data_IF_973832622016
#
_entry.id   IF_973832622016
#
_cell.length_a   1.000
_cell.length_b   1.000
_cell.length_c   1.000
_cell.angle_alpha   90.00
_cell.angle_beta   90.00
_cell.angle_gamma   90.00
#
_symmetry.space_group_name_H-M   'P 1'
#
loop_
_entity.id
_entity.type
_entity.pdbx_description
1 polymer ?
#
# COMPACT_ATOMS: atom_id res chain seq x y z
N UNK A 1 10.56 69.86 -18.17
CA UNK A 1 9.93 70.03 -16.93
C UNK A 1 9.06 68.95 -16.62
N UNK A 2 9.07 68.44 -15.17
CA UNK A 2 8.08 67.06 -14.66
C UNK A 2 9.31 65.60 -14.93
N UNK A 3 9.42 65.25 -13.36
CA UNK A 3 10.44 64.31 -12.99
C UNK A 3 9.66 63.02 -13.08
N UNK A 4 10.48 61.64 -12.22
CA UNK A 4 10.02 60.55 -12.87
C UNK A 4 9.65 59.67 -11.52
N UNK A 5 9.13 58.49 -11.78
CA UNK A 5 8.88 57.38 -10.92
C UNK A 5 10.05 56.11 -10.90
N UNK A 6 10.46 56.18 -9.74
CA UNK A 6 11.77 55.37 -9.71
C UNK A 6 11.58 54.15 -8.93
N UNK A 7 10.84 53.13 -9.35
CA UNK A 7 10.23 51.81 -8.45
C UNK A 7 11.79 51.32 -7.82
N UNK A 8 12.22 50.98 -6.86
CA UNK A 8 13.60 50.30 -5.96
C UNK A 8 12.66 49.73 -4.69
N UNK A 9 12.44 48.62 -5.36
CA UNK A 9 12.38 47.30 -3.97
C UNK A 9 13.82 46.99 -3.46
N UNK A 10 13.58 47.68 -2.26
CA UNK A 10 14.94 47.26 -1.24
C UNK A 10 14.66 46.30 -0.71
N UNK A 11 15.74 45.23 -0.64
CA UNK A 11 15.36 43.68 0.18
C UNK A 11 16.82 43.80 1.13
N UNK A 12 16.58 43.70 2.38
CA UNK A 12 17.86 43.56 3.48
C UNK A 12 16.66 43.72 5.00
N UNK A 13 17.46 43.19 5.41
CA UNK A 13 17.18 41.49 6.51
C UNK A 13 17.19 41.65 7.95
N UNK A 14 17.02 40.48 8.77
CA UNK A 14 17.18 40.41 10.00
C UNK A 14 17.10 40.23 11.32
N UNK A 15 16.60 40.17 12.01
CA UNK A 15 17.00 39.79 13.40
C UNK A 15 16.42 41.06 14.61
N UNK A 16 15.65 40.11 15.71
CA UNK A 16 15.55 40.69 16.80
C UNK A 16 14.77 41.96 17.42
N UNK A 17 13.34 41.52 17.83
CA UNK A 17 12.76 42.35 18.99
C UNK A 17 12.23 41.37 19.45
N UNK A 18 12.86 40.44 20.66
CA UNK A 18 11.71 39.59 21.54
C UNK A 18 11.56 40.49 22.64
N UNK A 19 10.58 40.67 23.58
CA UNK A 19 10.25 40.98 24.57
C UNK A 19 9.05 42.41 24.57
N UNK A 20 7.54 41.74 24.31
CA UNK A 20 6.48 41.99 25.00
C UNK A 20 5.36 41.67 24.81
N UNK A 21 4.66 40.27 25.21
CA UNK A 21 3.46 40.09 25.85
C UNK A 21 3.87 38.84 26.00
N UNK A 22 4.09 38.52 27.40
CA UNK A 22 3.28 37.46 27.86
C UNK A 22 2.41 37.98 28.97
N UNK A 23 1.02 36.76 28.29
CA UNK A 23 0.44 36.80 29.10
C UNK A 23 -0.59 36.78 27.98
N UNK A 24 -1.39 35.68 27.72
CA UNK A 24 -2.94 35.13 27.75
C UNK A 24 -2.80 34.13 26.53
N UNK A 25 -1.83 32.76 26.58
CA UNK A 25 -2.68 31.66 26.78
C UNK A 25 -3.54 30.99 27.56
N UNK A 26 -4.99 31.61 27.45
CA UNK A 26 -6.07 30.55 27.77
C UNK A 26 -6.07 29.62 27.06
N UNK A 27 -5.66 28.63 26.49
CA UNK A 27 -6.38 27.08 26.13
C UNK A 27 -6.49 26.37 27.75
N UNK A 28 -7.76 25.48 27.85
CA UNK A 28 -7.79 24.68 28.73
C UNK A 28 -6.88 23.43 28.89
N UNK A 29 -6.01 23.21 29.65
CA UNK A 29 -6.30 21.56 30.07
C UNK A 29 -6.91 20.72 29.41
N UNK A 30 -6.62 20.10 28.49
CA UNK A 30 -7.41 19.02 27.54
C UNK A 30 -6.55 18.03 28.74
N UNK A 31 -7.56 18.36 29.79
CA UNK A 31 -7.62 16.52 30.43
C UNK A 31 -7.97 15.56 29.64
N UNK A 32 -7.59 14.48 28.98
CA UNK A 32 -7.91 13.20 28.48
C UNK A 32 -9.04 12.50 29.56
N UNK A 33 -9.69 12.19 28.67
CA UNK A 33 -11.20 11.63 29.51
C UNK A 33 -10.97 10.30 30.25
N UNK A 34 -11.43 10.06 31.62
CA UNK A 34 -11.06 9.30 32.40
C UNK A 34 -10.39 7.71 32.06
N UNK A 35 -11.37 7.46 30.57
CA UNK A 35 -11.18 6.41 29.57
C UNK A 35 -9.87 6.37 29.19
N UNK A 36 -9.04 6.78 29.30
CA UNK A 36 -7.73 7.02 28.29
C UNK A 36 -6.81 6.33 29.55
N UNK A 37 -6.72 6.68 30.98
CA UNK A 37 -5.80 6.70 31.94
C UNK A 37 -5.85 5.24 32.45
N UNK A 38 -6.66 3.97 31.84
CA UNK A 38 -6.88 3.21 32.77
C UNK A 38 -6.31 2.20 31.46
N UNK A 39 -5.55 2.52 30.16
CA UNK A 39 -5.06 1.84 29.02
C UNK A 39 -3.42 1.67 28.92
N UNK A 40 -2.65 2.31 30.48
CA UNK A 40 -1.20 2.20 30.47
C UNK A 40 -0.93 0.89 31.26
N UNK A 41 -1.66 0.06 31.43
CA UNK A 41 -1.33 -1.39 32.18
C UNK A 41 -1.95 -2.65 31.82
N UNK A 42 -1.30 -2.64 30.43
CA UNK A 42 -1.49 -3.76 28.77
C UNK A 42 -0.39 -4.75 29.13
N UNK A 43 0.31 -5.04 29.87
CA UNK A 43 1.34 -6.06 29.65
C UNK A 43 0.23 -6.99 28.49
N UNK A 44 0.92 -7.12 27.91
CA UNK A 44 0.31 -7.64 26.49
C UNK A 44 -0.50 -9.31 27.29
N UNK A 45 -2.01 -9.45 26.68
CA UNK A 45 -2.70 -9.96 26.87
C UNK A 45 -2.77 -11.12 25.97
N UNK A 46 -2.12 -12.57 26.86
CA UNK A 46 -2.03 -13.79 26.22
C UNK A 46 -3.06 -13.77 25.07
N UNK A 47 -2.37 -14.99 23.84
CA UNK A 47 -3.31 -15.38 23.55
C UNK A 47 -4.02 -16.55 24.06
N UNK A 48 -5.62 -16.15 24.23
CA UNK A 48 -6.40 -16.89 25.00
C UNK A 48 -7.33 -17.87 24.11
N UNK A 49 -7.01 -19.51 24.47
CA UNK A 49 -7.56 -20.37 23.60
C UNK A 49 -8.39 -20.63 24.36
N UNK A 50 -9.83 -20.97 23.96
CA UNK A 50 -10.72 -21.84 24.97
C UNK A 50 -10.58 -23.35 25.43
N UNK A 51 -9.63 -23.75 26.47
CA UNK A 51 -9.41 -24.87 27.25
C UNK A 51 -8.32 -25.15 26.60
N UNK A 52 -7.26 -24.89 27.23
CA UNK A 52 -5.94 -25.01 27.02
C UNK A 52 -4.70 -24.04 27.01
N UNK A 53 -3.77 -23.69 27.42
CA UNK A 53 -3.05 -22.42 27.41
C UNK A 53 -1.90 -23.40 26.76
N UNK A 54 -2.31 -23.75 25.41
CA UNK A 54 -0.75 -24.22 24.34
C UNK A 54 0.14 -22.80 24.24
N UNK A 55 1.34 -21.87 24.97
CA UNK A 55 1.81 -21.26 24.10
C UNK A 55 2.80 -21.39 23.04
N UNK A 56 2.66 -22.92 22.10
CA UNK A 56 2.46 -23.20 21.22
C UNK A 56 2.02 -22.89 19.92
N UNK A 57 0.29 -22.64 20.14
CA UNK A 57 -0.90 -22.27 19.77
C UNK A 57 -0.15 -21.15 19.43
N UNK A 58 0.30 -20.39 20.17
CA UNK A 58 0.44 -18.64 19.46
C UNK A 58 1.17 -18.56 18.74
N UNK A 59 2.55 -19.41 18.71
CA UNK A 59 3.53 -18.85 17.73
C UNK A 59 3.72 -20.42 16.31
N UNK A 60 2.42 -20.89 15.78
CA UNK A 60 2.08 -21.62 15.33
C UNK A 60 2.19 -20.75 14.27
N UNK A 61 2.68 -20.98 12.75
CA UNK A 61 2.55 -20.69 11.99
C UNK A 61 2.11 -20.99 10.57
N UNK A 62 0.99 -20.72 9.97
CA UNK A 62 0.70 -21.38 8.92
C UNK A 62 0.81 -20.21 7.52
N UNK A 63 1.17 -21.12 6.13
CA UNK A 63 1.37 -20.29 4.99
C UNK A 63 0.25 -19.89 4.44
N UNK A 64 -0.25 -18.67 3.82
CA UNK A 64 -1.01 -18.22 3.24
C UNK A 64 -0.39 -17.74 1.73
N UNK A 65 -1.93 -17.51 0.81
CA UNK A 65 -1.52 -16.86 -0.22
C UNK A 65 -2.12 -15.73 -0.33
N UNK A 66 -1.83 -14.69 -1.43
CA UNK A 66 -3.21 -13.98 -1.55
C UNK A 66 -4.08 -13.90 -2.80
N UNK A 67 -5.25 -14.51 -2.58
CA UNK A 67 -5.92 -14.80 -3.44
C UNK A 67 -6.68 -13.52 -4.25
N UNK A 68 -7.26 -12.61 -3.78
CA UNK A 68 -7.42 -11.18 -4.42
C UNK A 68 -7.86 -10.11 -3.75
N UNK A 69 -7.71 -8.86 -4.53
CA UNK A 69 -7.81 -7.29 -3.27
C UNK A 69 -9.53 -7.27 -4.09
N UNK A 70 -10.40 -7.10 -3.25
CA UNK A 70 -11.63 -6.59 -3.22
C UNK A 70 -12.22 -5.80 -2.80
N UNK A 71 -12.58 -4.61 -3.75
CA UNK A 71 -13.16 -3.32 -3.29
C UNK A 71 -14.60 -3.77 -2.59
N UNK A 72 -14.15 -2.49 -1.61
CA UNK A 72 -15.64 -2.85 -0.93
C UNK A 72 -16.49 -1.37 -1.00
N UNK A 73 -17.41 -0.93 -1.86
CA UNK A 73 -17.90 0.15 -1.96
C UNK A 73 -18.24 0.84 -1.13
N UNK A 74 -19.27 -0.16 -0.54
CA UNK A 74 -20.10 0.33 1.22
C UNK A 74 -19.27 1.18 2.28
N UNK A 75 -17.83 0.39 2.65
CA UNK A 75 -17.34 0.71 3.54
C UNK A 75 -15.73 1.90 2.86
N UNK A 76 -15.63 2.17 1.52
CA UNK A 76 -14.85 3.36 0.66
C UNK A 76 -13.80 1.90 1.17
N UNK A 77 -13.36 1.36 1.56
CA UNK A 77 -12.28 0.15 1.69
C UNK A 77 -11.82 -0.37 0.61
N UNK A 78 -10.55 -0.89 1.17
CA UNK A 78 -10.30 -2.32 0.17
C UNK A 78 -10.10 -3.95 1.37
N UNK A 79 -10.33 -4.91 1.00
CA UNK A 79 -9.90 -6.24 1.48
C UNK A 79 -8.81 -6.92 0.66
N UNK A 80 -7.66 -6.89 1.00
CA UNK A 80 -6.65 -8.40 0.28
C UNK A 80 -7.03 -10.08 1.04
N UNK A 81 -7.44 -10.19 0.33
CA UNK A 81 -8.07 -11.86 0.75
C UNK A 81 -7.00 -12.53 0.51
N UNK A 82 -6.20 -13.11 2.24
CA UNK A 82 -4.90 -13.94 1.97
C UNK A 82 -6.20 -15.84 2.47
N UNK A 83 -5.75 -16.89 1.86
CA UNK A 83 -6.32 -18.08 2.22
C UNK A 83 -4.94 -18.58 2.21
N UNK A 84 -5.60 -20.07 3.13
CA UNK A 84 -4.69 -21.44 3.20
C UNK A 84 -4.60 -22.00 2.28
N UNK A 85 -3.90 -22.82 1.69
CA UNK A 85 -3.31 -23.27 0.38
C UNK A 85 -4.65 -24.31 -0.28
N UNK A 86 -5.45 -24.94 1.49
CA UNK A 86 -6.20 -25.72 0.76
C UNK A 86 -7.57 -25.22 0.90
N UNK A 87 -7.51 -23.82 1.18
CA UNK A 87 -8.91 -22.49 0.56
C UNK A 87 -9.44 -22.85 2.36
N UNK A 88 -9.29 -23.45 3.34
CA UNK A 88 -9.89 -23.86 4.10
C UNK A 88 -10.66 -22.72 4.92
N UNK A 89 -9.39 -21.79 5.01
CA UNK A 89 -9.83 -21.05 5.97
C UNK A 89 -9.09 -19.17 5.20
N UNK A 90 -9.93 -18.31 4.83
CA UNK A 90 -9.58 -17.24 4.32
C UNK A 90 -9.23 -15.70 5.63
N UNK A 91 -8.25 -14.93 5.40
CA UNK A 91 -8.10 -13.73 5.98
C UNK A 91 -8.42 -12.51 5.34
N UNK A 92 -9.61 -11.77 5.49
CA UNK A 92 -9.87 -10.91 5.08
C UNK A 92 -8.72 -9.76 5.68
N UNK A 93 -7.62 -8.92 5.24
CA UNK A 93 -6.70 -7.90 5.39
C UNK A 93 -7.36 -6.66 4.73
N UNK A 94 -7.64 -5.46 5.66
CA UNK A 94 -8.61 -4.25 4.97
C UNK A 94 -7.75 -3.25 4.95
N UNK A 95 -7.25 -2.78 4.39
CA UNK A 95 -6.05 -1.87 3.50
C UNK A 95 -7.01 -0.52 2.76
N UNK A 96 -5.78 0.67 2.76
CA UNK A 96 -5.84 1.65 2.56
C UNK A 96 -5.98 1.54 0.62
N UNK A 97 -6.43 2.52 -0.14
CA UNK A 97 -6.60 2.25 -1.78
C UNK A 97 -5.19 2.20 -2.11
N UNK A 98 -4.11 3.00 -1.45
CA UNK A 98 -2.67 2.64 -2.24
C UNK A 98 -1.78 1.61 -2.13
N UNK A 99 -2.19 0.94 -1.09
CA UNK A 99 -1.92 -0.52 -0.61
C UNK A 99 -2.52 -1.55 -1.53
N UNK A 100 -3.87 -1.17 -1.64
CA UNK A 100 -4.66 -2.28 -2.84
C UNK A 100 -4.40 -1.81 -3.99
N UNK A 101 -4.21 -1.03 -5.13
CA UNK A 101 -3.55 -0.91 -6.08
C UNK A 101 -2.17 -1.71 -5.72
N UNK A 102 -1.38 -1.35 -5.20
CA UNK A 102 0.22 -2.03 -5.03
C UNK A 102 0.31 -3.34 -5.68
N UNK A 103 -0.74 -4.24 -4.31
CA UNK A 103 -1.24 -5.55 -4.24
C UNK A 103 -1.70 -5.39 -5.32
N UNK A 104 -2.74 -5.13 -6.04
CA UNK A 104 -3.58 -6.05 -7.03
C UNK A 104 -2.30 -6.05 -8.57
N UNK A 105 -1.84 -4.84 -8.20
CA UNK A 105 -0.33 -5.19 -9.92
C UNK A 105 0.69 -5.65 -9.39
N UNK A 106 0.95 -5.73 -7.89
CA UNK A 106 2.21 -7.07 -7.73
C UNK A 106 1.42 -8.17 -8.29
N UNK A 107 -0.07 -8.90 -7.99
CA UNK A 107 -0.73 -9.78 -7.61
C UNK A 107 -1.30 -10.13 -9.25
N UNK A 108 -1.12 -9.26 -10.30
CA UNK A 108 -1.62 -9.22 -11.37
C UNK A 108 -0.13 -9.83 -12.47
N UNK A 109 0.83 -9.32 -11.84
CA UNK A 109 2.62 -9.40 -12.38
C UNK A 109 2.38 -8.76 -13.39
N UNK A 110 1.91 -7.28 -13.22
CA UNK A 110 2.17 -6.02 -14.05
C UNK A 110 2.61 -4.88 -13.42
N UNK A 111 3.07 -4.13 -14.21
CA UNK A 111 3.81 -2.71 -13.88
C UNK A 111 2.92 -1.81 -13.87
N UNK A 112 2.65 -0.80 -13.13
CA UNK A 112 1.94 0.55 -12.97
C UNK A 112 2.36 1.62 -14.29
N UNK A 113 1.64 2.29 -14.39
CA UNK A 113 2.18 3.09 -15.50
C UNK A 113 3.08 4.30 -15.00
N UNK A 114 3.35 4.43 -13.67
CA UNK A 114 4.53 4.62 -12.68
C UNK A 114 4.43 3.83 -11.62
N UNK A 115 5.88 4.20 -11.07
CA UNK A 115 6.85 3.35 -9.91
C UNK A 115 5.81 3.62 -8.43
N UNK A 116 5.30 2.83 -8.09
CA UNK A 116 4.25 3.38 -7.19
C UNK A 116 5.24 3.29 -5.84
N UNK A 117 4.79 3.70 -4.41
CA UNK A 117 6.02 3.83 -3.27
C UNK A 117 6.36 3.30 -2.97
N UNK A 118 5.82 1.47 -3.19
CA UNK A 118 6.49 0.34 -2.39
C UNK A 118 7.27 -0.25 -3.80
N UNK A 119 6.93 0.41 -4.64
CA UNK A 119 8.47 -0.31 -5.48
C UNK A 119 9.67 0.29 -5.64
N UNK A 120 9.80 1.84 -5.08
CA UNK A 120 11.04 2.38 -4.28
C UNK A 120 11.51 1.50 -3.09
N UNK A 121 11.36 0.76 -2.58
CA UNK A 121 11.19 -0.01 -1.31
C UNK A 121 11.55 -1.02 -1.32
N UNK A 122 10.97 -1.73 -3.05
CA UNK A 122 12.09 -3.22 -3.30
C UNK A 122 13.25 -2.79 -4.07
N UNK A 123 13.25 -1.62 -4.66
CA UNK A 123 14.33 -1.34 -5.36
C UNK A 123 15.50 -1.35 -3.90
N UNK A 124 15.21 -0.54 -3.33
CA UNK A 124 16.06 -0.06 -2.09
C UNK A 124 16.58 -1.28 -1.70
N UNK A 125 15.94 -1.92 -1.30
CA UNK A 125 15.82 -3.30 -0.60
C UNK A 125 17.04 -4.08 -1.45
N UNK A 126 16.70 -4.35 -2.89
CA UNK A 126 17.47 -4.98 -4.23
C UNK A 126 18.76 -4.33 -4.40
N UNK A 127 19.10 -2.99 -4.44
CA UNK A 127 20.12 -2.19 -4.60
C UNK A 127 21.37 -2.39 -3.10
N UNK A 128 20.51 -2.78 -2.34
CA UNK A 128 21.63 -2.68 -1.10
C UNK A 128 22.27 -4.25 -0.98
N UNK A 129 21.58 -5.01 -2.02
CA UNK A 129 21.91 -6.47 -2.30
C UNK A 129 21.40 -7.51 -1.05
N UNK A 130 19.86 -6.72 -0.32
CA UNK A 130 19.32 -7.58 0.51
C UNK A 130 17.89 -8.78 -0.55
N UNK A 131 17.31 -9.63 0.21
CA UNK A 131 16.27 -10.29 -0.11
C UNK A 131 15.32 -10.57 0.83
N UNK A 132 13.97 -10.20 0.57
CA UNK A 132 12.84 -10.65 1.34
C UNK A 132 12.51 -11.94 1.34
N UNK A 133 12.87 -12.91 2.44
CA UNK A 133 12.79 -14.40 2.74
C UNK A 133 11.50 -14.72 2.82
N UNK A 134 10.98 -13.87 4.05
CA UNK A 134 9.58 -14.13 4.49
C UNK A 134 9.20 -12.76 4.68
N UNK A 135 7.30 -12.81 5.28
CA UNK A 135 6.66 -12.07 6.06
C UNK A 135 6.10 -12.58 6.89
N UNK A 136 5.95 -11.90 7.98
CA UNK A 136 4.50 -12.72 9.26
C UNK A 136 3.51 -11.31 9.05
N UNK A 137 2.42 -11.77 9.47
CA UNK A 137 1.07 -11.35 10.29
C UNK A 137 1.41 -11.86 11.74
N UNK A 138 1.85 -11.58 12.89
CA UNK A 138 1.96 -11.81 14.15
C UNK A 138 0.94 -11.77 15.40
N UNK A 139 0.17 -10.44 15.19
CA UNK A 139 -0.23 -9.97 16.06
C UNK A 139 -1.52 -9.15 15.75
N UNK A 140 -3.14 -9.60 16.06
CA UNK A 140 -3.98 -8.87 15.84
C UNK A 140 -4.47 -8.28 17.61
N UNK A 141 -4.81 -6.81 17.89
CA UNK A 141 -4.94 -6.10 19.36
C UNK A 141 -6.18 -4.98 18.33
N UNK A 142 -6.88 -4.37 18.94
CA UNK A 142 -7.68 -3.62 19.06
C UNK A 142 -7.85 -3.31 17.57
N UNK A 143 -8.31 -4.51 16.84
CA UNK A 143 -8.27 -4.46 15.07
C UNK A 143 -7.14 -4.38 14.89
N UNK A 144 -6.04 -4.07 15.05
CA UNK A 144 -5.06 -3.75 14.75
C UNK A 144 -4.13 -4.92 13.98
N UNK A 145 -3.70 -5.36 13.07
CA UNK A 145 -2.48 -6.24 12.85
C UNK A 145 -1.19 -5.54 12.34
N UNK A 146 -0.12 -6.38 13.52
CA UNK A 146 1.08 -6.15 13.25
C UNK A 146 1.65 -7.13 12.58
N UNK A 147 2.93 -7.28 11.51
CA UNK A 147 3.90 -7.98 11.16
C UNK A 147 5.55 -7.57 11.08
N UNK A 148 6.12 -8.46 10.51
CA UNK A 148 7.41 -8.24 9.98
C UNK A 148 7.77 -9.07 8.41
N UNK A 149 8.65 -7.95 8.37
CA UNK A 149 9.93 -8.52 7.28
C UNK A 149 10.98 -9.03 7.61
N UNK A 150 11.28 -10.57 7.06
CA UNK A 150 12.40 -11.07 7.16
C UNK A 150 13.28 -10.89 6.19
N UNK A 151 14.84 -9.70 5.99
CA UNK A 151 15.53 -10.13 5.07
C UNK A 151 17.01 -11.27 5.50
N UNK A 152 17.52 -11.14 4.06
CA UNK A 152 18.49 -11.72 4.00
C UNK A 152 19.93 -10.96 3.27
N UNK A 153 20.74 -10.76 3.70
CA UNK A 153 22.25 -9.87 2.84
C UNK A 153 23.41 -10.75 3.06
N UNK A 154 23.67 -11.58 2.18
CA UNK A 154 24.81 -12.54 2.57
C UNK A 154 24.55 -13.25 4.04
N UNK A 155 25.57 -13.29 4.75
CA UNK A 155 25.34 -13.84 5.69
C UNK A 155 24.37 -13.57 7.06
N UNK A 156 24.09 -12.31 6.99
CA UNK A 156 23.19 -11.09 7.35
C UNK A 156 21.75 -11.44 7.47
N UNK A 157 21.40 -11.74 8.35
CA UNK A 157 19.81 -12.08 8.84
C UNK A 157 19.24 -10.61 9.69
N UNK A 158 18.27 -9.83 9.28
CA UNK A 158 17.33 -8.94 9.21
C UNK A 158 16.10 -9.32 9.58
N UNK A 159 15.36 -8.25 10.42
CA UNK A 159 13.87 -8.36 11.13
C UNK A 159 13.45 -6.55 11.00
N UNK A 160 12.27 -6.45 10.09
CA UNK A 160 11.83 -5.08 9.88
C UNK A 160 10.42 -5.12 10.52
N UNK A 161 9.69 -4.39 11.45
CA UNK A 161 8.61 -4.22 12.15
C UNK A 161 7.63 -3.70 10.57
N UNK A 162 6.85 -4.08 10.13
CA UNK A 162 5.63 -3.71 8.91
C UNK A 162 4.41 -3.60 9.09
N UNK A 163 3.40 -2.86 8.93
CA UNK A 163 2.32 -3.21 8.63
C UNK A 163 2.06 -4.58 7.60
N UNK A 164 1.03 -5.17 7.62
CA UNK A 164 0.84 -6.27 6.68
C UNK A 164 0.63 -5.95 5.25
N UNK A 165 -0.01 -5.08 4.75
CA UNK A 165 -0.06 -4.06 3.75
C UNK A 165 1.27 -4.80 2.77
N UNK A 166 1.83 -3.25 3.62
CA UNK A 166 3.37 -2.98 2.94
C UNK A 166 3.98 -4.75 3.03
N UNK A 167 3.97 -5.18 3.93
CA UNK A 167 4.78 -6.84 4.52
C UNK A 167 4.22 -7.87 2.95
N UNK A 168 2.95 -7.96 2.86
CA UNK A 168 2.14 -8.67 1.08
C UNK A 168 2.76 -8.24 0.21
N UNK A 169 3.00 -6.85 -0.11
CA UNK A 169 3.31 -6.00 -1.49
C UNK A 169 4.84 -6.84 -1.46
N UNK A 170 5.89 -6.47 -0.54
CA UNK A 170 7.09 -6.82 -0.72
C UNK A 170 6.92 -8.80 -1.27
N UNK A 171 6.37 -9.84 -0.30
CA UNK A 171 6.67 -10.99 -0.22
C UNK A 171 5.99 -11.32 -1.62
N UNK A 172 4.77 -10.48 -2.26
CA UNK A 172 4.82 -10.82 -4.13
C UNK A 172 5.92 -10.08 -4.99
N UNK A 173 6.66 -9.19 -4.71
CA UNK A 173 7.91 -8.77 -5.46
C UNK A 173 8.67 -9.74 -5.14
N UNK A 174 9.07 -9.78 -3.80
CA UNK A 174 10.25 -10.94 -3.78
C UNK A 174 10.37 -12.86 -3.82
N UNK A 175 8.56 -13.16 -3.85
CA UNK A 175 8.07 -14.20 -4.08
C UNK A 175 8.50 -14.85 -2.81
N UNK A 176 8.11 -14.30 -1.58
CA UNK A 176 8.48 -14.46 -0.05
C UNK A 176 7.19 -15.20 0.08
N UNK A 177 7.37 -16.12 1.27
CA UNK A 177 6.73 -16.71 2.13
C UNK A 177 5.48 -16.12 2.57
N UNK A 178 4.21 -15.74 2.73
CA UNK A 178 3.41 -15.14 3.95
C UNK A 178 3.09 -16.18 4.38
N UNK A 179 3.31 -15.93 6.03
CA UNK A 179 2.77 -16.60 6.99
C UNK A 179 2.10 -16.21 8.52
N UNK A 180 1.34 -16.41 8.82
CA UNK A 180 0.56 -16.07 9.86
C UNK A 180 0.15 -16.52 11.32
N UNK A 181 0.14 -16.21 12.37
CA UNK A 181 0.06 -17.04 13.49
C UNK A 181 -1.05 -16.97 13.62
N UNK A 182 -1.46 -18.61 13.97
CA UNK A 182 -2.51 -19.29 14.43
C UNK A 182 -3.20 -18.75 15.15
N UNK A 183 -2.88 -17.77 16.02
CA UNK A 183 -3.93 -17.11 16.79
C UNK A 183 -4.55 -15.78 15.91
N UNK A 184 -3.67 -15.21 14.91
CA UNK A 184 -4.83 -14.02 14.29
C UNK A 184 -5.71 -15.03 13.15
N UNK A 185 -4.93 -16.51 13.15
CA UNK A 185 -6.82 -16.95 12.07
C UNK A 185 -7.43 -17.01 13.15
N UNK A 186 -7.20 -17.44 14.70
CA UNK A 186 -8.32 -18.19 15.04
C UNK A 186 -9.13 -17.00 15.58
N UNK A 187 -8.39 -15.80 15.66
CA UNK A 187 -9.09 -14.54 15.91
C UNK A 187 -10.02 -13.57 14.65
N UNK A 188 -9.60 -13.13 13.32
CA UNK A 188 -10.09 -13.03 11.88
C UNK A 188 -9.96 -13.78 11.03
N UNK A 189 -9.91 -14.88 10.79
CA UNK A 189 -9.63 -16.04 9.55
C UNK A 189 -11.05 -16.67 9.55
N UNK A 190 -11.86 -16.65 8.68
CA UNK A 190 -13.24 -16.60 8.16
C UNK A 190 -12.94 -18.32 7.73
N UNK A 191 -13.60 -19.27 7.71
CA UNK A 191 -13.70 -21.17 8.03
C UNK A 191 -14.81 -21.04 6.55
N UNK A 192 -14.66 -21.81 5.59
CA UNK A 192 -15.27 -22.40 4.24
C UNK A 192 -16.90 -22.39 4.76
N UNK A 193 -16.65 -23.12 5.94
CA UNK A 193 -17.96 -23.45 6.71
C UNK A 193 -19.16 -22.41 7.11
N UNK A 194 -18.69 -21.09 7.27
CA UNK A 194 -18.52 -20.07 8.36
C UNK A 194 -19.21 -19.22 6.85
N UNK A 195 -18.63 -19.02 5.66
CA UNK A 195 -18.92 -18.47 4.38
C UNK A 195 -19.82 -19.69 3.47
N UNK A 196 -19.75 -20.64 3.65
CA UNK A 196 -20.80 -21.22 2.72
C UNK A 196 -22.64 -21.07 4.21
N UNK A 197 -22.34 -20.87 5.34
CA UNK A 197 -23.21 -20.67 6.11
C UNK A 197 -24.06 -19.36 5.73
N UNK A 198 -23.25 -18.01 5.39
CA UNK A 198 -23.83 -16.83 5.33
C UNK A 198 -24.21 -16.55 3.65
N UNK A 199 -24.09 -17.91 3.09
CA UNK A 199 -25.07 -17.63 1.93
C UNK A 199 -26.17 -18.22 2.01
N UNK A 200 -26.58 -19.28 2.99
CA UNK A 200 -28.13 -19.64 2.71
C UNK A 200 -29.20 -19.26 4.01
N UNK A 201 -28.46 -18.17 4.28
CA UNK A 201 -29.20 -17.15 5.64
C UNK A 201 -29.21 -15.90 4.75
N UNK A 202 -29.01 -15.19 3.79
CA UNK A 202 -29.20 -14.23 3.29
C UNK A 202 -30.91 -14.07 2.74
N UNK A 203 -31.36 -13.54 1.93
CA UNK A 203 -32.67 -13.60 1.01
C UNK A 203 -32.50 -13.71 -0.04
N UNK A 204 -32.87 -14.63 -0.13
CA UNK A 204 -32.55 -15.23 -1.98
C UNK A 204 -31.96 -13.92 -2.91
N UNK A 205 -31.34 -13.73 -3.25
CA UNK A 205 -30.77 -12.94 -4.65
C UNK A 205 -30.49 -13.87 -5.47
N UNK A 206 -31.77 -14.28 -6.37
CA UNK A 206 -31.52 -15.70 -7.39
C UNK A 206 -30.39 -14.60 -8.37
N UNK A 207 -29.43 -15.82 -8.53
CA UNK A 207 -27.81 -15.28 -9.86
C UNK A 207 -27.72 -16.89 -10.05
N UNK A 208 -28.84 -17.51 -10.92
CA UNK A 208 -28.31 -18.21 -11.73
C UNK A 208 -27.69 -17.39 -13.38
N UNK A 209 -26.78 -16.70 -12.94
CA UNK A 209 -26.41 -16.10 -14.50
C UNK A 209 -24.67 -16.46 -15.15
N UNK A 210 -24.29 -16.45 -16.00
CA UNK A 210 -23.41 -17.32 -16.22
C UNK A 210 -21.88 -16.06 -15.28
N UNK A 211 -21.29 -16.70 -15.18
CA UNK A 211 -19.92 -15.82 -14.54
C UNK A 211 -19.08 -14.93 -15.72
N UNK A 212 -19.51 -13.73 -16.46
CA UNK A 212 -18.61 -12.84 -16.96
C UNK A 212 -17.89 -12.39 -15.51
N UNK A 213 -16.12 -12.42 -16.09
CA UNK A 213 -15.63 -12.02 -15.72
C UNK A 213 -15.54 -10.32 -15.78
N UNK A 214 -15.28 -9.52 -14.17
CA UNK A 214 -15.70 -8.09 -14.25
C UNK A 214 -13.95 -7.62 -15.74
N UNK A 215 -14.06 -7.86 -17.46
CA UNK A 215 -13.09 -7.27 -17.94
C UNK A 215 -12.56 -6.26 -17.40
N UNK A 216 -11.28 -5.88 -17.51
CA UNK A 216 -10.62 -4.73 -17.36
C UNK A 216 -10.83 -4.24 -18.58
N UNK A 217 -10.85 -3.02 -18.75
CA UNK A 217 -11.88 -2.19 -20.38
C UNK A 217 -10.09 -2.51 -20.82
N UNK A 218 -10.28 -3.23 -22.05
CA UNK A 218 -9.01 -3.06 -23.02
C UNK A 218 -8.88 -1.69 -22.98
N UNK A 219 -7.85 -1.36 -23.37
CA UNK A 219 -7.21 -0.10 -24.27
C UNK A 219 -8.13 -0.15 -25.73
N UNK A 220 -8.76 0.88 -26.21
CA UNK A 220 -9.27 0.66 -27.49
C UNK A 220 -8.74 1.19 -28.55
N UNK A 221 -8.45 -0.45 -29.23
CA UNK A 221 -8.55 0.12 -30.80
C UNK A 221 -8.50 0.39 -31.27
N UNK A 222 -8.04 1.74 -31.93
CA UNK A 222 -8.62 2.92 -33.11
C UNK A 222 -9.22 2.54 -34.44
N UNK A 223 -11.09 3.25 -33.41
CA UNK A 223 -12.09 3.17 -34.69
C UNK A 223 -11.53 3.61 -36.62
N UNK A 224 -11.67 2.90 -37.41
CA UNK A 224 -11.40 3.65 -38.45
C UNK A 224 -12.09 4.67 -39.13
N UNK A 225 -12.07 5.75 -39.85
CA UNK A 225 -11.80 6.59 -39.98
C UNK A 225 -13.34 6.78 -41.07
N UNK A 226 -14.11 7.84 -41.21
CA UNK A 226 -14.62 8.48 -42.32
C UNK A 226 -14.27 9.94 -42.07
N UNK A 227 -14.26 10.25 -43.74
CA UNK A 227 -14.53 11.16 -44.11
C UNK A 227 -13.44 12.11 -45.31
N UNK A 228 -13.89 11.93 -45.93
CA UNK A 228 -13.07 12.71 -47.38
C UNK A 228 -12.47 13.92 -46.47
N UNK A 229 -11.47 14.34 -47.15
CA UNK A 229 -10.81 15.45 -47.07
C UNK A 229 -10.37 16.22 -48.76
N UNK A 230 -10.48 16.68 -49.09
CA UNK A 230 -10.03 17.53 -50.34
C UNK A 230 -8.54 18.06 -50.10
N UNK A 231 -7.81 17.30 -51.05
CA UNK A 231 -6.44 17.00 -51.73
C UNK A 231 -5.92 18.33 -52.58
N UNK A 232 -6.30 19.51 -51.84
CA UNK A 232 -6.27 20.66 -52.92
C UNK A 232 -5.83 22.05 -52.22
N UNK A 233 -4.84 21.65 -50.77
CA UNK A 233 -4.43 23.06 -50.22
C UNK A 233 -3.22 23.10 -49.04
N UNK A 234 -2.46 21.93 -49.04
CA UNK A 234 -1.13 22.13 -48.17
C UNK A 234 0.19 23.01 -48.60
N UNK A 235 0.14 24.01 -47.67
CA UNK A 235 1.51 24.77 -47.93
C UNK A 235 2.69 24.55 -47.77
N UNK A 236 3.59 24.37 -48.45
CA UNK A 236 4.60 23.18 -48.33
C UNK A 236 5.30 23.40 -47.13
N UNK A 237 5.91 22.01 -46.75
CA UNK A 237 6.27 21.88 -45.61
C UNK A 237 7.68 22.20 -44.82
N UNK A 238 8.03 22.53 -43.84
CA UNK A 238 9.26 22.90 -43.43
C UNK A 238 10.27 21.97 -43.01
N UNK A 239 11.83 21.95 -43.53
CA UNK A 239 12.03 21.06 -43.28
C UNK A 239 12.26 20.17 -42.06
N UNK A 240 12.15 19.09 -42.06
CA UNK A 240 12.28 18.45 -40.73
C UNK A 240 14.10 18.59 -40.22
N UNK A 241 14.23 19.19 -39.12
CA UNK A 241 15.52 19.15 -38.93
C UNK A 241 16.40 17.90 -38.04
N UNK A 242 17.38 17.35 -38.76
CA UNK A 242 17.55 16.24 -37.98
C UNK A 242 18.71 16.44 -36.75
N UNK A 243 18.56 14.85 -35.82
CA UNK A 243 18.75 15.42 -34.80
C UNK A 243 20.26 15.43 -33.88
N UNK A 244 20.18 16.47 -32.61
CA UNK A 244 21.41 16.35 -32.55
C UNK A 244 22.01 15.41 -32.02
N UNK A 245 23.77 15.39 -32.50
CA UNK A 245 24.32 13.85 -31.78
C UNK A 245 24.56 14.30 -30.48
N UNK A 246 24.56 13.09 -29.90
CA UNK A 246 24.90 13.26 -28.12
C UNK A 246 26.08 13.76 -27.66
N UNK A 247 26.22 15.15 -26.81
CA UNK A 247 27.81 14.99 -26.93
C UNK A 247 28.43 14.33 -26.32
N UNK A 248 30.00 14.28 -26.56
CA UNK A 248 31.22 13.81 -26.32
C UNK A 248 31.34 14.12 -24.64
N UNK A 249 31.53 13.01 -24.02
CA UNK A 249 32.38 13.05 -22.38
C UNK A 249 33.15 14.02 -21.88
N UNK A 250 32.66 14.03 -20.70
CA UNK A 250 33.32 15.49 -20.58
C UNK A 250 34.57 14.41 -19.60
N UNK A 251 35.71 15.11 -19.71
CA UNK A 251 37.21 14.35 -19.36
C UNK A 251 36.73 14.81 -18.15
N UNK A 252 37.27 14.14 -17.17
CA UNK A 252 37.71 14.70 -15.82
C UNK A 252 39.20 14.53 -15.50
N UNK A 253 40.04 15.58 -15.73
CA UNK A 253 41.58 16.02 -15.31
C UNK A 253 41.88 15.83 -14.02
N UNK A 254 42.93 14.42 -13.88
CA UNK A 254 43.03 14.26 -12.54
C UNK A 254 44.06 15.30 -12.10
#
# INVERSE_FOLDING_TARGET
MKTPNRATLFVAPLSAVLLALGGLLLFPAFTPPKALAALSDAKGQPCITEGQDDPKACSELVELEVQDVVPLEEAQAHAVVLATKDKGIVLPVFVDEASAISIAFRLAERQPPQPLAQDLLDDVVTELGAKVTEVRIDDLRDNVYSGRVFLEQGKKKMTLDARPSDSIAMALTSHARIRVTRKVLTLAGITREEIEGLQQEGPGVGGSGPLDAPGFPAPGAPSEPPIDMDLDGLPPGHPLTPPRPLGTGKEIEL
#
